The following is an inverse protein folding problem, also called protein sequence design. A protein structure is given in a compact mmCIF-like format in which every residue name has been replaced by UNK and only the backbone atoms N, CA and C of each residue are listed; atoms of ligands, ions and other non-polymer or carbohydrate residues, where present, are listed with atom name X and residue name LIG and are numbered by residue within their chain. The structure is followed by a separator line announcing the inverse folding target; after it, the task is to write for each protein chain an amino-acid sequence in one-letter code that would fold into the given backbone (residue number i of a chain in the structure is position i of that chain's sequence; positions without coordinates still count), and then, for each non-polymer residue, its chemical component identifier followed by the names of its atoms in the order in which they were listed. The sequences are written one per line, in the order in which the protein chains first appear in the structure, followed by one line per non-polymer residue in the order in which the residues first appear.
data_IF_865989716386
#
_entry.id   IF_865989716386
#
_cell.length_a   1.000
_cell.length_b   1.000
_cell.length_c   1.000
_cell.angle_alpha   90.00
_cell.angle_beta   90.00
_cell.angle_gamma   90.00
#
_symmetry.space_group_name_H-M   'P 1'
#
loop_
_entity.id
_entity.type
_entity.pdbx_description
1 polymer ?
#
# COMPACT_ATOMS: atom_id res chain seq x y z
N UNK A 1 1.05 9.00 -8.22
CA UNK A 1 1.63 10.40 -8.35
C UNK A 1 2.54 11.12 -7.71
N UNK A 2 3.45 12.01 -7.74
CA UNK A 2 4.68 12.52 -6.18
C UNK A 2 3.92 12.61 -5.65
N UNK A 3 5.11 12.50 -4.15
CA UNK A 3 4.49 13.19 -2.41
C UNK A 3 3.71 14.29 -2.57
N UNK A 4 3.76 15.33 -3.35
CA UNK A 4 3.04 16.88 -3.42
C UNK A 4 2.13 16.87 -3.10
N UNK A 5 1.82 16.05 -5.29
CA UNK A 5 0.59 16.19 -5.79
C UNK A 5 -0.80 15.66 -4.63
N UNK A 6 -0.28 14.02 -3.88
CA UNK A 6 -0.67 13.72 -3.15
C UNK A 6 -1.31 14.17 -1.58
N UNK A 7 -0.39 15.23 -1.72
CA UNK A 7 -0.22 15.90 -0.13
C UNK A 7 -1.55 17.15 -0.80
N UNK A 8 -1.40 18.13 -1.65
CA UNK A 8 -2.32 18.85 -2.31
C UNK A 8 -4.16 17.67 -2.40
N UNK A 9 -3.80 16.54 -3.24
CA UNK A 9 -5.35 16.19 -3.25
C UNK A 9 -5.73 16.23 -1.80
N UNK A 10 -4.74 15.58 -0.69
CA UNK A 10 -5.30 15.01 0.25
C UNK A 10 -6.03 16.60 1.17
N UNK A 11 -4.91 17.39 1.10
CA UNK A 11 -5.47 18.68 1.80
C UNK A 11 -6.93 19.26 1.05
N UNK A 12 -6.81 18.95 -0.11
CA UNK A 12 -8.59 19.27 -0.63
C UNK A 12 -9.83 18.83 -0.02
N UNK A 13 -9.42 17.10 0.03
CA UNK A 13 -10.53 16.40 0.51
C UNK A 13 -10.71 16.35 1.89
N UNK A 14 -9.30 16.75 2.17
CA UNK A 14 -9.69 15.89 4.08
C UNK A 14 -9.30 17.08 4.77
N UNK A 15 -9.12 18.60 4.11
CA UNK A 15 -8.61 20.32 5.14
C UNK A 15 -7.14 19.69 5.94
N UNK A 16 -6.05 18.56 5.40
CA UNK A 16 -4.80 18.47 5.67
C UNK A 16 -4.04 17.49 4.45
N UNK A 17 -2.30 17.68 4.96
CA UNK A 17 -1.89 17.05 4.09
C UNK A 17 -1.49 15.51 4.53
N UNK A 18 -1.54 15.10 5.88
CA UNK A 18 -1.11 13.93 6.02
C UNK A 18 -0.01 13.36 5.12
N UNK A 19 1.08 14.12 5.45
CA UNK A 19 2.64 13.79 4.76
C UNK A 19 3.15 12.60 5.60
N UNK A 20 2.87 12.38 6.58
CA UNK A 20 3.07 11.01 7.49
C UNK A 20 2.65 9.83 6.82
N UNK A 21 1.70 9.93 6.44
CA UNK A 21 0.68 8.54 5.79
C UNK A 21 1.14 8.58 4.22
N UNK A 22 1.71 9.82 3.50
CA UNK A 22 2.38 9.31 2.05
C UNK A 22 3.71 8.64 1.96
N UNK A 23 4.50 9.49 3.12
CA UNK A 23 5.90 8.45 3.63
C UNK A 23 5.57 7.62 3.95
N UNK A 24 5.23 6.92 4.75
CA UNK A 24 5.02 5.52 5.01
C UNK A 24 4.51 4.67 3.85
N UNK A 25 3.23 5.27 3.35
CA UNK A 25 2.92 4.45 2.27
C UNK A 25 4.03 4.15 1.36
N UNK A 26 4.80 4.75 0.54
CA UNK A 26 5.52 4.66 0.07
C UNK A 26 7.41 4.58 0.48
N UNK A 27 7.37 4.40 1.59
CA UNK A 27 8.52 4.18 2.26
C UNK A 27 9.74 2.94 1.60
N UNK A 28 9.24 2.21 0.62
CA UNK A 28 9.79 0.96 -0.12
C UNK A 28 10.09 1.63 -1.38
N UNK A 29 9.17 2.67 -1.49
CA UNK A 29 9.46 3.35 -3.13
C UNK A 29 11.56 3.52 -3.57
N UNK A 30 12.29 3.64 -2.73
CA UNK A 30 13.72 3.66 -2.82
C UNK A 30 14.09 2.15 -2.76
N UNK A 31 13.71 1.21 -2.62
CA UNK A 31 14.01 -0.34 -2.75
C UNK A 31 13.34 -0.93 -4.02
N UNK A 32 12.28 -0.50 -4.16
CA UNK A 32 11.35 -1.11 -4.80
C UNK A 32 10.62 -0.08 -6.18
N UNK A 33 11.63 1.17 -6.36
CA UNK A 33 10.38 1.66 -7.33
C UNK A 33 8.91 1.62 -7.57
N UNK A 34 8.58 1.48 -8.75
CA UNK A 34 7.19 1.21 -8.80
C UNK A 34 6.60 -0.21 -8.25
N UNK A 35 6.90 -1.41 -7.88
CA UNK A 35 7.14 -2.47 -7.41
C UNK A 35 6.70 -2.26 -6.04
N UNK A 36 6.84 -1.56 -5.29
CA UNK A 36 6.91 -1.34 -3.56
C UNK A 36 5.81 -1.11 -3.18
N UNK A 37 4.75 -0.78 -4.27
CA UNK A 37 2.88 -0.64 -3.92
C UNK A 37 2.17 -1.79 -3.52
N UNK A 38 2.92 -2.82 -3.84
CA UNK A 38 2.58 -4.45 -3.77
C UNK A 38 2.59 -4.45 -1.72
N UNK A 39 3.23 -3.92 -1.01
CA UNK A 39 3.65 -3.74 0.23
C UNK A 39 2.54 -3.28 0.96
N UNK A 40 2.25 -1.78 0.74
CA UNK A 40 1.34 -1.24 1.86
C UNK A 40 0.37 -0.39 1.03
N UNK A 41 -0.46 -0.48 -0.46
CA UNK A 41 -1.44 -0.07 -1.02
C UNK A 41 -2.15 -0.71 -1.38
N UNK A 42 -2.60 -1.68 -0.51
CA UNK A 42 -3.68 -2.34 -0.12
C UNK A 42 -4.67 -1.98 1.13
N UNK A 43 -6.05 -2.57 1.34
CA UNK A 43 -6.05 -2.66 3.03
C UNK A 43 -5.53 -3.01 3.93
N UNK A 44 -4.86 -4.17 3.62
CA UNK A 44 -4.24 -4.57 4.72
C UNK A 44 -2.89 -3.49 5.64
N UNK A 45 -2.62 -2.91 4.40
CA UNK A 45 -1.41 -1.67 4.33
C UNK A 45 -2.34 -0.41 4.99
N UNK A 46 -3.07 -0.17 4.67
CA UNK A 46 -4.53 0.65 5.20
C UNK A 46 -4.46 0.66 7.19
N UNK A 47 -4.98 -0.96 7.43
CA UNK A 47 -4.90 -1.08 8.83
C UNK A 47 -3.58 -0.93 9.32
N UNK A 48 -2.76 -1.06 9.02
CA UNK A 48 -1.42 -0.79 9.75
C UNK A 48 -0.81 0.78 9.99
N UNK A 49 -1.53 1.69 8.93
CA UNK A 49 -1.33 2.56 9.14
C UNK A 49 -2.06 3.50 9.83
N UNK A 50 -3.34 2.92 9.70
CA UNK A 50 -4.23 2.98 11.04
C UNK A 50 -4.09 3.09 12.54
N UNK A 51 -3.38 1.70 12.51
CA UNK A 51 -2.70 1.26 14.15
C UNK A 51 -1.58 2.29 13.97
N UNK A 52 -0.89 2.85 13.55
CA UNK A 52 0.36 3.85 13.34
C UNK A 52 0.07 4.89 14.14
N UNK A 53 -0.83 5.97 12.90
CA UNK A 53 -0.98 7.05 13.34
C UNK A 53 -2.95 7.25 13.48
N UNK A 54 -3.33 6.71 14.03
CA UNK A 54 -4.97 6.54 14.24
C UNK A 54 -5.97 6.49 12.97
N UNK A 55 -7.02 6.31 13.17
CA UNK A 55 -8.11 6.77 12.55
C UNK A 55 -8.48 7.43 11.61
N UNK A 56 -7.70 8.73 11.75
CA UNK A 56 -7.89 9.74 11.29
C UNK A 56 -7.10 9.78 9.41
N UNK A 57 -6.28 8.66 9.88
CA UNK A 57 -5.13 8.13 8.62
C UNK A 57 -6.00 7.50 7.73
N UNK A 58 -6.83 6.93 7.97
CA UNK A 58 -7.97 5.63 6.98
C UNK A 58 -8.53 6.27 5.75
N UNK A 59 -8.65 7.74 5.68
CA UNK A 59 -9.32 8.34 4.34
C UNK A 59 -7.95 8.86 3.54
N UNK A 60 -6.78 9.12 4.00
CA UNK A 60 -5.89 10.14 3.09
C UNK A 60 -4.86 8.89 2.76
N UNK A 61 -4.94 7.49 3.40
CA UNK A 61 -3.89 6.29 3.37
C UNK A 61 -5.43 5.43 1.52
N UNK A 62 -6.58 6.02 2.05
CA UNK A 62 -7.35 4.87 0.59
C UNK A 62 -6.99 6.22 -0.67
N UNK A 63 -7.37 7.19 -0.17
CA UNK A 63 -7.16 8.53 -0.92
C UNK A 63 -5.88 8.32 -2.16
N UNK A 64 -4.77 8.19 -1.41
CA UNK A 64 -3.37 7.64 -1.66
C UNK A 64 -3.53 6.91 -2.68
N UNK A 65 -3.96 5.54 -2.12
CA UNK A 65 -3.93 4.42 -3.03
C UNK A 65 -4.74 4.47 -4.01
N UNK A 66 -6.11 5.36 -4.29
CA UNK A 66 -6.97 5.40 -5.09
C UNK A 66 -6.12 6.11 -6.31
N UNK A 67 -5.57 7.36 -5.81
CA UNK A 67 -4.86 7.79 -6.60
C UNK A 67 -3.45 7.49 -7.78
N UNK A 68 -3.35 5.94 -6.73
CA UNK A 68 -2.20 5.39 -7.36
C UNK A 68 -2.61 4.32 -8.44
N UNK A 69 -3.69 3.61 -8.18
CA UNK A 69 -3.81 2.67 -8.64
C UNK A 69 -5.53 2.44 -9.09
N UNK A 70 -6.24 3.64 -8.99
CA UNK A 70 -7.40 4.00 -9.46
C UNK A 70 -8.85 2.91 -8.32
N UNK A 71 -7.92 2.04 -7.75
CA UNK A 71 -8.84 1.04 -6.79
C UNK A 71 -8.10 1.07 -4.61
N UNK A 72 -9.02 0.48 -4.35
CA UNK A 72 -8.05 -0.01 -3.08
C UNK A 72 -8.13 -1.41 -2.90
N UNK A 73 -6.97 -2.31 -3.48
CA UNK A 73 -7.01 -3.79 -3.23
C UNK A 73 -6.98 -4.42 -1.96
N UNK A 74 -7.66 -5.79 -1.94
CA UNK A 74 -7.63 -5.86 -0.43
C UNK A 74 -6.18 -6.68 -0.11
N UNK A 75 -5.46 -6.80 -0.81
CA UNK A 75 -4.46 -7.74 -0.10
C UNK A 75 -3.37 -7.01 -1.27
N UNK A 76 -2.49 -7.73 -0.94
CA UNK A 76 -0.63 -7.41 -1.80
C UNK A 76 -1.46 -8.47 -3.08
N UNK A 77 -2.20 -9.76 -3.42
CA UNK A 77 -2.61 -10.37 -4.03
C UNK A 77 -3.50 -10.20 -5.44
N UNK A 78 -4.00 -8.91 -4.74
CA UNK A 78 -5.23 -8.18 -5.47
C UNK A 78 -5.01 -6.87 -6.94
N UNK A 79 -3.81 -6.93 -6.73
CA UNK A 79 -3.20 -5.73 -7.51
C UNK A 79 -3.34 -6.34 -9.00
N UNK A 80 -3.52 -5.24 -10.00
CA UNK A 80 -3.26 -5.24 -11.03
C UNK A 80 -1.77 -5.56 -11.68
N UNK A 81 -1.75 -6.16 -12.30
CA UNK A 81 -0.06 -6.89 -12.59
C UNK A 81 0.21 -5.56 -14.22
N UNK A 82 -0.16 -5.14 -14.56
CA UNK A 82 -0.62 -3.93 -15.78
C UNK A 82 -0.27 -2.61 -14.63
N UNK A 83 -0.77 -2.13 -13.66
CA UNK A 83 -0.29 -0.76 -12.98
C UNK A 83 0.77 -1.36 -11.86
N UNK A 84 1.24 -2.84 -11.44
CA UNK A 84 2.31 -3.09 -10.40
C UNK A 84 3.23 -4.34 -11.15
N UNK A 85 4.35 -3.32 -12.13
CA UNK A 85 5.26 -4.08 -12.39
C UNK A 85 6.26 -4.59 -11.48
N UNK A 86 6.21 -5.98 -11.15
CA UNK A 86 7.21 -6.83 -10.05
C UNK A 86 8.29 -7.16 -11.04
N UNK A 87 9.14 -7.19 -10.85
CA UNK A 87 10.53 -7.08 -11.17
C UNK A 87 10.73 -8.61 -10.41
N UNK A 88 10.78 -9.73 -11.56
CA UNK A 88 11.32 -11.39 -10.90
C UNK A 88 12.38 -11.03 -9.49
N UNK A 89 13.62 -10.36 -9.67
CA UNK A 89 14.10 -10.36 -8.17
C UNK A 89 13.83 -9.05 -7.47
N UNK A 90 12.65 -8.52 -7.37
CA UNK A 90 12.15 -7.97 -6.43
C UNK A 90 11.17 -9.18 -5.55
N UNK A 91 10.85 -9.69 -6.11
CA UNK A 91 9.81 -10.44 -5.91
C UNK A 91 9.92 -11.59 -4.28
N UNK A 92 11.28 -12.39 -4.84
CA UNK A 92 11.56 -13.11 -3.36
C UNK A 92 11.96 -11.88 -1.85
N UNK A 93 12.60 -10.95 -2.19
CA UNK A 93 12.63 -9.88 -0.92
C UNK A 93 11.18 -9.45 -0.71
N UNK A 94 10.64 -8.84 -1.47
CA UNK A 94 9.26 -8.49 -1.08
C UNK A 94 8.42 -9.65 -0.36
N UNK A 95 8.59 -10.81 -0.55
CA UNK A 95 7.93 -12.32 0.45
C UNK A 95 8.44 -11.81 1.69
N UNK A 96 9.63 -11.29 1.61
CA UNK A 96 10.84 -11.56 3.47
C UNK A 96 9.75 -10.13 3.79
N UNK A 97 10.13 -8.80 3.61
CA UNK A 97 9.16 -7.92 3.40
C UNK A 97 7.46 -7.58 3.89
N UNK A 98 6.99 -8.30 3.31
CA UNK A 98 5.12 -8.99 3.37
C UNK A 98 5.39 -9.79 4.66
N UNK A 99 5.82 -10.30 4.97
CA UNK A 99 5.96 -11.39 5.99
C UNK A 99 6.55 -10.57 7.41
N UNK A 100 7.30 -9.87 7.27
CA UNK A 100 8.12 -8.71 8.33
C UNK A 100 6.77 -7.85 8.82
N UNK A 101 5.98 -7.38 7.46
CA UNK A 101 5.16 -6.32 8.09
C UNK A 101 3.98 -7.08 8.87
N UNK A 102 3.09 -8.53 7.74
CA UNK A 102 1.73 -8.64 8.73
C UNK A 102 2.26 -10.11 9.07
N UNK A 103 3.34 -10.08 9.77
CA UNK A 103 3.13 -11.89 10.62
C UNK A 103 3.03 -13.24 9.56
N UNK A 104 3.48 -13.96 9.70
CA UNK A 104 3.49 -15.59 9.87
C UNK A 104 1.92 -15.69 9.48
N UNK A 105 0.87 -15.41 10.37
CA UNK A 105 -0.32 -15.58 10.23
C UNK A 105 -0.88 -14.92 9.16
N UNK A 106 -0.95 -13.84 9.29
CA UNK A 106 -1.44 -13.12 8.30
C UNK A 106 -1.12 -13.19 6.66
N UNK A 107 0.28 -13.66 6.54
CA UNK A 107 0.76 -13.91 5.25
C UNK A 107 0.39 -15.10 5.08
N UNK A 108 0.51 -16.27 5.43
CA UNK A 108 -0.41 -17.74 5.24
C UNK A 108 -1.31 -17.72 5.15
N UNK A 109 -2.63 -16.61 5.94
CA UNK A 109 -3.85 -16.44 5.54
C UNK A 109 -3.99 -16.04 3.70
N UNK A 110 -3.28 -14.92 3.53
CA UNK A 110 -3.92 -14.49 2.65
C UNK A 110 -3.13 -15.60 1.30
N UNK A 111 -2.10 -16.28 1.58
CA UNK A 111 -1.70 -17.04 0.51
C UNK A 111 -2.43 -18.38 0.31
N UNK A 112 -3.45 -18.37 1.44
CA UNK A 112 -4.29 -19.61 1.48
C UNK A 112 -5.55 -18.99 0.89
N UNK A 113 -6.00 -18.25 0.62
CA UNK A 113 -7.14 -17.76 0.10
C UNK A 113 -7.23 -17.93 -1.41
N UNK A 114 -8.09 -19.05 -2.21
CA UNK A 114 -8.11 -19.25 -3.19
C UNK A 114 -8.55 -18.04 -4.33
N UNK A 115 -7.87 -17.42 -5.10
CA UNK A 115 -8.21 -16.37 -6.04
C UNK A 115 -10.00 -17.02 -7.12
N UNK A 116 -10.13 -15.45 -6.42
CA UNK A 116 -12.01 -15.45 -6.89
C UNK A 116 -11.61 -15.50 -8.67
N UNK A 117 -12.13 -16.74 -8.57
CA UNK A 117 -12.14 -17.02 -10.23
C UNK A 117 -13.58 -16.20 -11.02
#
# INVERSE_FOLDING_TARGET
MHHEDHAKHTLRIFGRRADEVHAFLDQFFPKYRISHRRLLHHRLGVALIVRKFGEKAWGPAELHIVDDLGCVPGTWLDHDPHVVYLDPPDEAEQEKDLLLLYGRETYDRVRSTPAQS
#
